data_IF_221277831982
#
_entry.id   IF_221277831982
#
_cell.length_a   1.000
_cell.length_b   1.000
_cell.length_c   1.000
_cell.angle_alpha   90.00
_cell.angle_beta   90.00
_cell.angle_gamma   90.00
#
_symmetry.space_group_name_H-M   'P 1'
#
loop_
_entity.id
_entity.type
_entity.pdbx_description
1 polymer ?
#
# COMPACT_ATOMS: atom_id res chain seq x y z
N UNK A 1 52.52 -22.34 -22.57
CA UNK A 1 51.80 -21.04 -22.79
C UNK A 1 51.16 -21.36 -24.03
N UNK A 2 49.80 -21.41 -23.97
CA UNK A 2 48.73 -21.23 -24.97
C UNK A 2 47.49 -20.44 -24.59
N UNK A 3 47.37 -19.19 -24.54
CA UNK A 3 45.73 -18.67 -25.16
C UNK A 3 44.79 -19.01 -24.29
N UNK A 4 44.53 -17.90 -23.44
CA UNK A 4 43.57 -17.34 -23.00
C UNK A 4 42.65 -16.52 -24.02
N UNK A 5 41.81 -17.01 -24.98
CA UNK A 5 41.01 -16.19 -26.14
C UNK A 5 39.58 -16.86 -26.28
N UNK A 6 38.86 -16.38 -25.62
CA UNK A 6 37.42 -16.88 -25.94
C UNK A 6 36.59 -17.05 -25.19
N UNK A 7 35.91 -16.37 -23.95
CA UNK A 7 34.55 -16.49 -23.37
C UNK A 7 34.74 -15.18 -22.94
N UNK A 8 33.96 -14.19 -24.29
CA UNK A 8 33.40 -12.87 -23.76
C UNK A 8 32.36 -12.38 -25.39
N UNK A 9 31.94 -13.42 -25.33
CA UNK A 9 30.90 -12.81 -26.41
C UNK A 9 29.19 -14.01 -26.21
N UNK A 10 28.64 -13.70 -25.18
CA UNK A 10 26.88 -14.12 -25.33
C UNK A 10 26.37 -13.60 -23.77
N UNK A 11 26.46 -12.21 -23.74
CA UNK A 11 25.14 -11.39 -22.73
C UNK A 11 25.15 -10.63 -23.18
N UNK A 12 24.23 -9.71 -24.43
CA UNK A 12 23.36 -9.25 -24.59
C UNK A 12 22.22 -9.36 -25.56
N UNK A 13 21.56 -10.18 -24.89
CA UNK A 13 20.11 -10.29 -25.65
C UNK A 13 19.28 -9.34 -24.49
N UNK A 14 19.08 -8.18 -24.81
CA UNK A 14 18.02 -6.79 -24.62
C UNK A 14 16.67 -7.66 -25.36
N UNK A 15 15.66 -7.87 -24.62
CA UNK A 15 14.60 -8.86 -24.30
C UNK A 15 13.64 -7.91 -25.09
N UNK A 16 13.92 -7.56 -26.42
CA UNK A 16 12.26 -6.01 -26.87
C UNK A 16 11.32 -6.67 -25.76
N UNK A 17 10.41 -5.40 -25.56
CA UNK A 17 9.44 -4.93 -24.68
C UNK A 17 8.40 -6.16 -25.30
N UNK A 18 7.93 -7.13 -24.71
CA UNK A 18 6.72 -8.02 -25.26
C UNK A 18 5.57 -7.41 -25.72
N UNK A 19 5.00 -7.88 -26.55
CA UNK A 19 3.61 -7.07 -27.22
C UNK A 19 2.56 -7.38 -26.05
N UNK A 20 2.07 -6.89 -25.49
CA UNK A 20 0.81 -7.13 -24.56
C UNK A 20 -0.09 -8.08 -25.79
N UNK A 21 -0.48 -8.05 -26.76
CA UNK A 21 -1.03 -8.74 -27.20
C UNK A 21 -0.32 -10.18 -27.80
N UNK A 22 0.62 -10.56 -27.64
CA UNK A 22 1.21 -11.98 -27.65
C UNK A 22 1.08 -12.80 -26.25
N UNK A 23 0.60 -12.31 -25.41
CA UNK A 23 0.86 -13.44 -24.30
C UNK A 23 -0.08 -14.65 -24.55
N UNK A 24 -0.05 -15.61 -24.18
CA UNK A 24 -0.21 -16.89 -23.71
C UNK A 24 -1.49 -17.17 -23.33
N UNK A 25 -2.37 -17.27 -23.86
CA UNK A 25 -3.96 -17.62 -23.62
C UNK A 25 -4.06 -17.64 -22.28
N UNK A 26 -3.19 -18.72 -21.78
CA UNK A 26 -2.55 -19.57 -20.16
C UNK A 26 -2.44 -18.58 -19.26
N UNK A 27 -1.61 -17.49 -19.67
CA UNK A 27 -0.74 -16.02 -19.08
C UNK A 27 -1.69 -14.84 -18.82
N UNK A 28 -2.91 -14.95 -18.87
CA UNK A 28 -4.06 -13.66 -19.54
C UNK A 28 -4.14 -13.52 -17.74
N UNK A 29 -3.69 -12.52 -17.20
CA UNK A 29 -4.13 -11.76 -15.82
C UNK A 29 -5.85 -11.80 -15.38
N UNK A 30 -6.13 -12.46 -14.61
CA UNK A 30 -7.28 -12.10 -13.83
C UNK A 30 -7.42 -11.50 -13.16
N UNK A 31 -8.18 -10.40 -13.78
CA UNK A 31 -8.62 -8.98 -12.99
C UNK A 31 -9.87 -9.17 -11.91
N UNK A 32 -9.11 -9.37 -10.76
CA UNK A 32 -10.51 -9.84 -9.95
C UNK A 32 -11.86 -8.85 -9.61
N UNK A 33 -11.71 -7.52 -9.63
CA UNK A 33 -12.55 -6.43 -9.85
C UNK A 33 -13.69 -6.56 -10.98
N UNK A 34 -12.86 -7.55 -12.03
CA UNK A 34 -13.76 -7.75 -13.20
C UNK A 34 -14.66 -9.04 -13.09
N UNK A 35 -13.83 -10.14 -12.81
CA UNK A 35 -14.33 -11.76 -12.34
C UNK A 35 -15.07 -11.66 -11.72
N UNK A 36 -15.29 -11.26 -10.25
CA UNK A 36 -16.57 -11.08 -9.31
C UNK A 36 -17.05 -9.45 -8.85
N UNK A 37 -17.39 -8.66 -10.12
CA UNK A 37 -17.89 -7.53 -9.71
C UNK A 37 -18.80 -7.49 -8.55
N UNK A 38 -19.67 -8.41 -8.54
CA UNK A 38 -20.17 -8.12 -7.22
C UNK A 38 -19.41 -8.01 -6.04
N UNK A 39 -18.55 -8.98 -5.47
CA UNK A 39 -17.29 -9.17 -4.34
C UNK A 39 -16.85 -7.59 -4.51
N UNK A 40 -16.62 -7.17 -5.68
CA UNK A 40 -15.70 -5.89 -5.58
C UNK A 40 -16.55 -4.99 -5.03
N UNK A 41 -17.67 -5.14 -5.90
CA UNK A 41 -18.96 -4.15 -5.36
C UNK A 41 -18.91 -3.95 -3.96
N UNK A 42 -18.84 -4.74 -3.03
CA UNK A 42 -18.85 -4.99 -1.90
C UNK A 42 -18.20 -4.25 -0.91
N UNK A 43 -16.66 -4.94 -1.85
CA UNK A 43 -15.43 -4.00 -0.96
C UNK A 43 -15.60 -2.84 -0.97
N UNK A 44 -15.55 -2.11 -1.95
CA UNK A 44 -16.05 -0.56 -2.24
C UNK A 44 -17.21 -0.29 -1.14
N UNK A 45 -18.12 -0.75 -1.21
CA UNK A 45 -19.06 -0.43 -0.11
C UNK A 45 -18.75 -0.64 1.16
N UNK A 46 -17.79 -1.35 1.72
CA UNK A 46 -16.90 -1.66 2.82
C UNK A 46 -15.86 -0.33 3.55
N UNK A 47 -14.83 0.18 2.03
CA UNK A 47 -14.36 0.92 2.07
C UNK A 47 -15.24 2.40 2.23
N UNK A 48 -15.96 2.63 1.72
CA UNK A 48 -16.36 4.04 2.04
C UNK A 48 -17.21 3.84 3.08
N UNK A 49 -17.74 3.18 3.88
CA UNK A 49 -18.04 2.83 5.49
C UNK A 49 -17.24 3.48 6.54
N UNK A 50 -16.02 2.17 5.89
CA UNK A 50 -14.37 2.54 6.72
C UNK A 50 -13.92 4.26 7.00
N UNK A 51 -14.39 4.75 5.58
CA UNK A 51 -14.14 6.17 5.47
C UNK A 51 -14.31 6.72 6.23
N UNK A 52 -16.08 6.83 6.03
CA UNK A 52 -16.84 7.31 6.91
C UNK A 52 -16.59 7.50 7.82
N UNK A 53 -16.41 6.06 8.49
CA UNK A 53 -15.75 6.23 10.00
C UNK A 53 -14.63 6.73 10.88
N UNK A 54 -14.12 6.59 9.58
CA UNK A 54 -12.69 7.33 10.61
C UNK A 54 -12.89 8.76 10.25
N UNK A 55 -13.70 9.43 9.66
CA UNK A 55 -14.10 10.66 9.79
C UNK A 55 -14.63 10.94 10.61
N UNK A 56 -15.72 10.26 10.99
CA UNK A 56 -16.37 10.46 12.13
C UNK A 56 -15.38 10.41 13.61
N UNK A 57 -14.58 9.74 13.88
CA UNK A 57 -13.75 9.33 14.56
C UNK A 57 -12.63 10.26 15.08
N UNK A 58 -12.85 11.42 13.82
CA UNK A 58 -11.92 12.26 13.45
C UNK A 58 -10.14 12.47 13.28
N UNK A 59 -10.20 11.06 12.47
CA UNK A 59 -8.89 11.24 11.43
C UNK A 59 -9.18 11.91 10.29
N UNK A 60 -8.30 13.05 9.94
CA UNK A 60 -8.65 13.83 8.85
C UNK A 60 -7.93 13.04 7.58
N UNK A 61 -8.51 13.25 6.58
CA UNK A 61 -8.36 12.97 5.09
C UNK A 61 -6.71 12.64 4.57
N UNK A 62 -5.65 13.82 5.30
CA UNK A 62 -4.57 13.60 5.46
C UNK A 62 -4.03 12.18 6.18
N UNK A 63 -4.33 12.30 7.22
CA UNK A 63 -3.85 11.01 7.89
C UNK A 63 -4.49 9.81 7.32
N UNK A 64 -5.84 9.65 6.69
CA UNK A 64 -6.12 8.31 6.24
C UNK A 64 -5.35 8.07 5.00
N UNK A 65 -4.53 8.82 4.39
CA UNK A 65 -4.29 9.32 2.75
C UNK A 65 -2.45 8.38 3.27
N UNK A 66 -2.28 8.96 4.82
CA UNK A 66 -0.50 8.53 4.90
C UNK A 66 -0.68 7.27 5.20
N UNK A 67 -1.85 6.98 5.85
CA UNK A 67 -1.97 5.53 6.48
C UNK A 67 -2.28 4.08 5.39
N UNK A 68 -2.89 4.87 4.36
CA UNK A 68 -3.20 3.91 2.92
C UNK A 68 -1.84 3.97 1.88
N UNK A 69 -1.07 5.07 2.34
CA UNK A 69 0.47 4.92 1.70
C UNK A 69 1.09 4.41 2.55
N UNK A 70 1.19 4.17 3.57
CA UNK A 70 2.18 3.03 4.21
C UNK A 70 1.92 1.95 3.94
N UNK A 71 0.38 1.51 4.39
CA UNK A 71 0.24 0.21 4.11
C UNK A 71 0.51 -0.44 2.93
N UNK A 72 0.16 0.51 1.90
CA UNK A 72 0.71 0.32 0.18
C UNK A 72 2.25 -0.42 0.00
N UNK A 73 3.04 0.52 0.84
CA UNK A 73 4.80 0.23 0.90
C UNK A 73 4.90 -0.87 1.58
N UNK A 74 4.32 -1.30 2.39
CA UNK A 74 4.50 -2.50 2.99
C UNK A 74 3.94 -3.95 2.38
N UNK A 75 3.05 -3.47 1.75
CA UNK A 75 2.16 -4.70 0.89
C UNK A 75 2.96 -4.68 -0.73
N UNK A 76 3.80 -3.74 -0.85
CA UNK A 76 4.34 -3.08 -2.47
C UNK A 76 3.52 -3.52 -3.92
N UNK A 77 2.04 -2.61 -3.12
CA UNK A 77 1.26 -2.60 -4.67
C UNK A 77 1.64 -1.04 -5.23
N UNK A 78 2.41 -1.01 -6.37
CA UNK A 78 2.68 0.21 -7.00
C UNK A 78 0.93 0.94 -7.47
N UNK A 79 0.12 0.05 -7.40
CA UNK A 79 -0.69 0.95 -8.31
C UNK A 79 -1.82 1.69 -7.01
N UNK A 80 -2.01 1.00 -5.89
CA UNK A 80 -2.17 1.96 -4.76
C UNK A 80 -1.48 2.73 -4.31
N UNK A 81 -0.09 2.78 -4.59
CA UNK A 81 0.79 3.62 -3.92
C UNK A 81 0.57 4.97 -4.93
N UNK A 82 0.18 5.09 -5.96
CA UNK A 82 0.40 6.06 -7.18
C UNK A 82 -1.01 6.56 -6.96
N UNK A 83 -1.39 5.84 -6.66
CA UNK A 83 -3.28 6.37 -6.43
C UNK A 83 -3.40 7.82 -5.29
N UNK A 84 -2.78 6.63 -4.05
CA UNK A 84 -2.73 7.09 -2.39
C UNK A 84 -1.86 8.70 -2.38
N UNK A 85 -0.23 8.17 -3.11
CA UNK A 85 0.45 9.37 -2.93
C UNK A 85 -0.43 10.19 -4.08
N UNK A 86 -1.13 10.46 -4.57
CA UNK A 86 -2.08 11.49 -5.56
C UNK A 86 -2.79 12.39 -4.58
N UNK A 87 -3.23 11.63 -3.94
CA UNK A 87 -4.74 11.69 -3.18
C UNK A 87 -4.03 12.47 -1.94
N UNK A 88 -2.92 11.92 -1.23
CA UNK A 88 -2.15 12.59 -0.01
C UNK A 88 -1.52 13.81 -0.20
N UNK A 89 -1.06 13.92 -1.81
CA UNK A 89 -0.37 15.27 -1.92
C UNK A 89 -1.96 16.54 -2.22
N UNK A 90 -2.86 15.56 -2.77
CA UNK A 90 -4.51 16.23 -2.93
C UNK A 90 -4.78 17.11 -1.85
N UNK A 91 -4.67 16.79 -0.69
CA UNK A 91 -5.49 16.51 0.85
C UNK A 91 -4.20 17.66 1.12
N UNK A 92 -3.14 18.15 1.07
CA UNK A 92 -2.15 19.21 1.54
C UNK A 92 -0.99 17.99 2.04
N UNK A 93 -0.37 16.97 1.70
CA UNK A 93 0.89 16.29 2.42
C UNK A 93 1.73 16.59 1.59
N UNK A 94 3.07 16.64 2.33
CA UNK A 94 4.40 16.57 1.38
C UNK A 94 4.95 15.92 1.22
N UNK A 95 5.66 16.24 0.14
CA UNK A 95 6.66 15.41 -0.37
C UNK A 95 7.58 14.24 0.21
N UNK A 96 8.01 15.65 1.24
CA UNK A 96 9.20 15.53 2.48
C UNK A 96 8.78 14.17 3.40
N UNK A 97 7.76 14.57 3.89
CA UNK A 97 7.12 13.27 4.93
C UNK A 97 6.45 12.09 4.06
N UNK A 98 6.28 12.10 2.97
CA UNK A 98 5.80 10.89 2.11
C UNK A 98 7.08 10.22 1.87
N UNK A 99 8.36 10.47 1.42
CA UNK A 99 9.41 10.48 1.21
C UNK A 99 10.24 9.92 2.19
N UNK A 100 9.75 10.48 3.28
CA UNK A 100 10.59 9.60 4.53
C UNK A 100 9.63 9.10 5.24
N UNK A 101 8.55 8.45 4.87
CA UNK A 101 7.15 7.70 6.11
C UNK A 101 8.11 6.37 5.50
N UNK A 102 8.67 5.98 5.21
CA UNK A 102 9.29 4.06 4.92
C UNK A 102 10.39 4.24 6.68
N UNK A 103 10.47 5.52 7.23
CA UNK A 103 11.63 5.65 8.79
C UNK A 103 10.73 6.39 8.92
N UNK A 104 9.67 6.47 9.28
CA UNK A 104 8.69 7.77 10.04
C UNK A 104 9.19 7.75 11.78
N UNK A 105 9.62 6.55 12.03
CA UNK A 105 9.91 6.07 13.40
C UNK A 105 11.50 7.25 13.76
N UNK A 106 12.46 7.15 12.81
CA UNK A 106 13.51 8.29 12.83
C UNK A 106 13.36 9.44 12.10
N UNK A 107 12.66 10.14 12.58
CA UNK A 107 12.07 11.56 12.55
C UNK A 107 11.15 11.71 13.21
N UNK A 108 10.70 13.51 13.21
CA UNK A 108 10.18 13.95 14.66
C UNK A 108 9.26 14.78 13.86
N UNK A 109 8.63 14.27 12.56
CA UNK A 109 7.83 15.02 11.81
C UNK A 109 6.80 14.53 11.62
N UNK A 110 6.40 13.53 12.57
CA UNK A 110 5.07 12.86 12.74
C UNK A 110 4.27 13.24 14.03
N UNK A 111 3.34 13.55 14.53
CA UNK A 111 2.73 13.87 15.67
C UNK A 111 2.54 12.55 16.39
N UNK A 112 2.55 12.42 17.54
CA UNK A 112 1.98 11.70 18.49
C UNK A 112 0.34 10.78 18.08
N UNK A 113 -0.24 10.83 17.59
CA UNK A 113 -1.08 10.80 17.13
C UNK A 113 -1.09 9.84 15.99
N UNK A 114 -0.70 10.49 14.88
CA UNK A 114 0.14 9.90 13.44
C UNK A 114 1.09 8.54 13.46
N UNK A 115 2.03 8.83 14.63
CA UNK A 115 3.10 8.11 15.43
C UNK A 115 2.24 6.43 15.78
N UNK A 116 1.37 6.65 16.34
CA UNK A 116 0.04 5.99 17.05
C UNK A 116 -0.52 5.21 16.01
N UNK A 117 -1.20 5.99 15.23
CA UNK A 117 -1.96 5.29 13.69
C UNK A 117 -1.15 4.45 12.73
N UNK A 118 0.11 5.17 12.76
CA UNK A 118 0.84 4.30 11.94
C UNK A 118 1.90 2.84 12.67
N UNK A 119 1.52 3.10 13.63
CA UNK A 119 2.42 1.57 14.86
C UNK A 119 1.53 0.87 14.67
N UNK A 120 0.28 1.06 14.26
CA UNK A 120 -1.12 0.23 14.81
C UNK A 120 -1.11 -0.20 13.25
N UNK A 121 -1.44 0.21 12.03
CA UNK A 121 -1.92 0.57 11.03
C UNK A 121 -0.10 -1.15 10.36
N UNK A 122 0.73 -0.66 10.49
CA UNK A 122 1.82 -1.63 10.62
C UNK A 122 1.53 -2.71 11.21
N UNK A 123 1.42 -3.16 12.61
CA UNK A 123 1.21 -4.25 13.43
C UNK A 123 -0.09 -5.16 12.52
N UNK A 124 -0.92 -4.69 12.23
CA UNK A 124 -2.14 -5.31 11.51
C UNK A 124 -1.74 -5.48 10.10
N UNK A 125 -0.72 -4.58 9.58
CA UNK A 125 -0.50 -4.92 7.90
C UNK A 125 0.51 -6.35 7.88
N UNK A 126 1.49 -6.20 8.86
CA UNK A 126 2.51 -7.34 9.06
C UNK A 126 2.23 -9.10 9.45
N UNK A 127 0.71 -8.82 10.54
CA UNK A 127 0.48 -9.41 11.61
C UNK A 127 0.87 -10.88 12.09
N UNK A 128 2.11 -10.83 11.69
CA UNK A 128 3.16 -11.74 12.00
C UNK A 128 3.96 -12.23 13.31
N UNK A 129 3.47 -11.53 14.12
CA UNK A 129 3.99 -11.38 15.56
C UNK A 129 2.96 -10.96 16.60
N UNK A 130 2.71 -12.22 17.34
CA UNK A 130 1.33 -12.35 18.28
C UNK A 130 2.13 -11.11 19.39
N UNK A 131 3.50 -11.20 19.81
CA UNK A 131 3.68 -10.65 20.87
C UNK A 131 4.11 -8.24 20.30
N UNK A 132 4.55 -8.80 19.03
CA UNK A 132 5.05 -7.77 18.92
C UNK A 132 3.33 -6.27 18.41
N UNK A 133 2.71 -7.31 17.94
CA UNK A 133 1.21 -6.85 17.69
C UNK A 133 0.26 -6.57 18.84
N UNK A 134 0.62 -7.49 20.13
CA UNK A 134 -0.14 -7.09 21.36
C UNK A 134 0.40 -5.74 22.28
N UNK A 135 2.01 -5.64 21.89
CA UNK A 135 2.85 -4.67 22.15
C UNK A 135 2.08 -3.20 21.61
N UNK A 136 2.35 -3.16 20.09
CA UNK A 136 2.42 -1.99 19.39
C UNK A 136 0.93 -1.54 19.59
N UNK A 137 -0.44 -2.92 19.71
CA UNK A 137 -1.67 -2.78 19.57
C UNK A 137 -1.66 -1.30 21.10
N UNK A 138 -1.10 -2.16 22.34
CA UNK A 138 -1.33 -1.21 23.79
C UNK A 138 -0.63 0.09 23.76
N UNK A 139 0.57 0.12 23.05
CA UNK A 139 1.18 1.61 22.48
C UNK A 139 0.42 2.45 21.83
N UNK A 140 -0.38 2.19 20.97
CA UNK A 140 -1.63 2.97 20.15
C UNK A 140 -2.41 3.46 20.71
N UNK A 141 -3.06 2.64 21.86
CA UNK A 141 -3.92 2.95 22.66
C UNK A 141 -3.59 4.00 23.88
N UNK A 142 -2.28 4.04 24.25
CA UNK A 142 -2.28 5.36 24.55
C UNK A 142 -2.53 6.53 23.85
N UNK A 143 -2.51 6.98 22.63
CA UNK A 143 -2.55 8.24 21.82
C UNK A 143 -3.90 8.22 20.94
N UNK A 144 -4.72 7.24 20.78
CA UNK A 144 -5.68 7.04 19.77
C UNK A 144 -6.93 7.06 21.17
N UNK A 145 -8.24 7.38 20.89
CA UNK A 145 -9.46 6.98 21.67
C UNK A 145 -9.85 5.46 21.09
N UNK A 146 -10.62 4.81 22.15
CA UNK A 146 -11.21 4.20 21.18
C UNK A 146 -12.07 3.79 19.68
N UNK A 147 -12.58 4.91 19.50
CA UNK A 147 -13.22 4.75 18.18
C UNK A 147 -12.09 4.96 16.89
N UNK A 148 -11.09 6.00 17.13
CA UNK A 148 -9.68 6.32 16.61
C UNK A 148 -8.94 4.88 16.43
N UNK A 149 -8.94 4.03 17.20
CA UNK A 149 -8.41 2.95 17.03
C UNK A 149 -9.07 1.69 16.50
N UNK A 150 -10.14 2.00 16.59
CA UNK A 150 -11.28 1.19 15.63
C UNK A 150 -11.07 1.29 14.30
N UNK A 151 -11.06 2.65 14.12
CA UNK A 151 -11.42 3.05 12.48
C UNK A 151 -9.78 3.06 11.74
N UNK A 152 -8.62 3.22 12.65
CA UNK A 152 -7.58 2.98 11.86
C UNK A 152 -7.45 1.03 11.61
N UNK A 153 -7.78 0.34 12.63
CA UNK A 153 -7.71 -0.93 12.33
C UNK A 153 -8.63 -0.97 10.92
N UNK A 154 -10.19 -0.60 11.34
CA UNK A 154 -10.85 -0.97 10.14
C UNK A 154 -10.21 -0.57 8.63
N UNK A 155 -9.52 0.87 8.45
CA UNK A 155 -8.96 1.06 7.64
C UNK A 155 -7.97 0.80 7.11
N UNK A 156 -6.66 -0.13 8.10
CA UNK A 156 -6.14 -0.77 7.69
C UNK A 156 -6.36 -2.53 7.15
N UNK A 157 -7.30 -3.00 7.59
CA UNK A 157 -7.79 -4.60 7.33
C UNK A 157 -8.40 -3.98 6.02
N UNK A 158 -9.36 -3.32 5.51
CA UNK A 158 -9.97 -2.57 4.27
C UNK A 158 -8.40 -2.51 3.07
N UNK A 159 -7.54 -1.62 3.74
CA UNK A 159 -6.60 -1.23 2.38
C UNK A 159 -5.98 -2.62 2.22
N UNK A 160 -5.12 -3.39 3.08
CA UNK A 160 -4.85 -4.72 2.88
C UNK A 160 -5.97 -5.35 1.91
N UNK A 161 -6.94 -5.08 2.04
CA UNK A 161 -7.97 -5.92 0.66
C UNK A 161 -8.32 -5.72 0.05
N UNK A 162 -7.84 -4.00 -0.23
CA UNK A 162 -7.23 -4.13 -1.65
C UNK A 162 -6.40 -4.02 -2.86
N UNK A 163 -4.97 -3.71 -1.68
CA UNK A 163 -3.85 -3.84 -1.94
C UNK A 163 -3.24 -5.32 -2.51
N UNK A 164 -3.97 -7.19 -2.20
CA UNK A 164 -4.93 -7.88 -2.32
C UNK A 164 -5.19 -7.90 -4.04
N UNK A 165 -6.47 -7.05 -3.80
CA UNK A 165 -6.64 -7.60 -5.37
C UNK A 165 -6.29 -6.90 -6.33
N UNK A 166 -5.88 -5.90 -5.69
CA UNK A 166 -4.64 -4.56 -7.17
C UNK A 166 -3.69 -5.54 -7.73
N UNK A 167 -2.65 -6.07 -6.44
CA UNK A 167 -1.23 -6.53 -6.81
C UNK A 167 -1.98 -8.37 -7.36
N UNK A 168 -2.68 -9.24 -7.34
CA UNK A 168 -3.13 -10.20 -8.00
C UNK A 168 -3.84 -10.09 -9.02
N UNK A 169 -4.57 -8.96 -9.37
CA UNK A 169 -5.06 -8.92 -10.45
C UNK A 169 -3.55 -7.73 -11.35
N UNK A 170 -2.88 -7.66 -10.44
CA UNK A 170 -1.98 -7.29 -11.82
C UNK A 170 -1.99 -5.43 -12.08
N UNK A 171 -2.78 -4.99 -11.24
CA UNK A 171 -2.95 -3.65 -11.89
C UNK A 171 -1.89 -2.61 -12.44
N UNK A 172 -2.18 -2.23 -13.46
CA UNK A 172 -1.15 -1.41 -13.93
C UNK A 172 -1.12 0.16 -13.59
N UNK A 173 0.40 0.61 -13.12
CA UNK A 173 0.62 2.20 -12.82
C UNK A 173 0.02 2.65 -14.55
N UNK A 174 0.02 3.92 -14.44
CA UNK A 174 -0.30 4.25 -15.57
C UNK A 174 0.63 5.71 -15.70
N UNK A 175 1.97 5.52 -16.78
CA UNK A 175 2.59 6.83 -17.13
C UNK A 175 1.81 7.73 -17.67
N UNK A 176 1.45 8.75 -16.36
CA UNK A 176 0.72 10.52 -16.86
C UNK A 176 1.74 11.39 -17.37
N UNK A 177 2.96 10.92 -17.71
CA UNK A 177 4.09 11.90 -19.02
C UNK A 177 4.56 12.05 -19.91
N UNK A 178 3.28 10.84 -20.81
CA UNK A 178 2.96 10.93 -21.85
C UNK A 178 1.83 11.57 -22.68
#
# INVERSE_FOLDING_TARGET
MPELVGIVESMTETAAPQNPQQQNPEQRNVFLDKAHPAAWRALNGLGLKVKEAATDAGLDERLIELLNVRISQINGCAYCLDMHVGDAVKNGESAQRLAVLPAWRDTTLFSEKERAALTLAEAITTISDAHARDHEGAQARRHLTAEEFSAVSWLAITMNAFNRVSIVSQHPVRDTRG
#
